data_IF_635429397004
#
_entry.id   IF_635429397004
#
_cell.length_a   1.000
_cell.length_b   1.000
_cell.length_c   1.000
_cell.angle_alpha   90.00
_cell.angle_beta   90.00
_cell.angle_gamma   90.00
#
_symmetry.space_group_name_H-M   'P 1'
#
loop_
_entity.id
_entity.type
_entity.pdbx_description
1 polymer ?
#
# COMPACT_ATOMS: atom_id res chain seq x y z
N UNK A 1 2.82 -39.08 -21.08
CA UNK A 1 2.86 -38.86 -20.18
C UNK A 1 2.80 -37.19 -20.45
N UNK A 2 1.61 -36.90 -20.12
CA UNK A 2 0.77 -35.54 -20.60
C UNK A 2 1.39 -34.95 -19.39
N UNK A 3 2.08 -33.53 -18.99
CA UNK A 3 1.78 -32.28 -18.78
C UNK A 3 1.06 -31.72 -18.72
N UNK A 4 -0.01 -31.50 -17.50
CA UNK A 4 -1.13 -30.47 -16.76
C UNK A 4 0.33 -29.53 -16.57
N UNK A 5 -0.04 -28.10 -17.66
CA UNK A 5 0.56 -27.16 -17.06
C UNK A 5 -0.72 -26.23 -16.24
N UNK A 6 -0.66 -26.42 -15.47
CA UNK A 6 -1.08 -25.64 -14.54
C UNK A 6 -0.90 -24.00 -14.40
N UNK A 7 -1.55 -23.23 -15.58
CA UNK A 7 -1.43 -21.80 -15.10
C UNK A 7 -2.00 -21.23 -13.90
N UNK A 8 -1.36 -20.76 -13.31
CA UNK A 8 -1.59 -19.55 -11.98
C UNK A 8 -2.99 -18.97 -12.63
N UNK A 9 -4.45 -19.37 -11.89
CA UNK A 9 -5.79 -18.81 -12.47
C UNK A 9 -5.21 -17.17 -11.71
N UNK A 10 -5.68 -15.94 -12.53
CA UNK A 10 -5.45 -15.21 -11.73
C UNK A 10 -6.14 -14.68 -10.83
N UNK A 11 -5.88 -14.73 -9.48
CA UNK A 11 -6.83 -14.22 -8.35
C UNK A 11 -7.86 -13.27 -9.27
N UNK A 12 -9.59 -13.56 -8.50
CA UNK A 12 -10.41 -12.30 -8.73
C UNK A 12 -10.45 -10.94 -8.13
N UNK A 13 -10.52 -9.88 -8.81
CA UNK A 13 -10.54 -8.80 -8.69
C UNK A 13 -11.12 -8.48 -6.97
N UNK A 14 -12.14 -9.19 -6.23
CA UNK A 14 -12.82 -9.33 -5.39
C UNK A 14 -12.04 -9.83 -4.52
N UNK A 15 -11.31 -10.93 -4.55
CA UNK A 15 -10.31 -11.49 -3.51
C UNK A 15 -8.92 -10.31 -2.96
N UNK A 16 -8.11 -9.51 -4.45
CA UNK A 16 -7.06 -8.72 -3.83
C UNK A 16 -7.95 -7.01 -3.02
N UNK A 17 -9.80 -7.14 -3.56
CA UNK A 17 -9.69 -5.51 -2.28
C UNK A 17 -10.02 -6.02 -0.95
N UNK A 18 -10.42 -7.46 -0.76
CA UNK A 18 -10.76 -7.99 0.39
C UNK A 18 -10.00 -8.37 1.13
N UNK A 19 -8.62 -8.76 0.54
CA UNK A 19 -7.50 -9.01 1.37
C UNK A 19 -6.79 -7.38 1.86
N UNK A 20 -6.55 -6.72 0.80
CA UNK A 20 -6.39 -5.35 1.08
C UNK A 20 -6.70 -4.41 2.75
N UNK A 21 -8.50 -4.43 2.38
CA UNK A 21 -8.67 -4.18 3.59
C UNK A 21 -8.87 -4.57 4.43
N UNK A 22 -9.03 -6.41 4.89
CA UNK A 22 -8.20 -6.75 5.51
C UNK A 22 -6.37 -6.05 6.66
N UNK A 23 -5.88 -6.28 5.64
CA UNK A 23 -4.49 -6.01 6.02
C UNK A 23 -4.69 -4.17 6.10
N UNK A 24 -5.42 -3.25 5.62
CA UNK A 24 -5.67 -1.90 6.53
C UNK A 24 -6.41 -1.69 7.55
N UNK A 25 -7.56 -2.64 7.68
CA UNK A 25 -7.74 -2.83 8.81
C UNK A 25 -6.69 -3.65 9.84
N UNK A 26 -5.51 -4.16 10.06
CA UNK A 26 -4.74 -4.49 11.18
C UNK A 26 -3.84 -3.66 10.90
N UNK A 27 -3.18 -2.90 10.21
CA UNK A 27 -2.33 -1.76 9.87
C UNK A 27 -2.99 -0.38 10.84
N UNK A 28 -4.52 -0.36 11.14
CA UNK A 28 -5.04 0.30 11.03
C UNK A 28 -4.32 0.40 13.29
N UNK A 29 -5.01 -1.46 13.74
CA UNK A 29 -5.06 -1.82 15.16
C UNK A 29 -3.31 -1.36 15.49
N UNK A 30 -2.69 -1.27 14.25
CA UNK A 30 -1.20 -1.28 14.97
C UNK A 30 -0.44 -0.04 15.06
N UNK A 31 -1.54 0.84 15.51
CA UNK A 31 -1.23 2.29 15.82
C UNK A 31 -0.05 2.56 15.08
N UNK A 32 0.16 2.58 13.82
CA UNK A 32 1.25 3.65 12.64
C UNK A 32 2.65 2.82 12.74
N UNK A 33 2.37 1.55 13.41
CA UNK A 33 3.71 0.55 13.24
C UNK A 33 4.33 0.41 14.14
N UNK A 34 3.90 1.29 15.42
CA UNK A 34 4.92 1.53 16.40
C UNK A 34 4.68 0.50 17.72
N UNK A 35 4.24 -0.28 17.52
CA UNK A 35 3.87 -1.83 18.38
C UNK A 35 4.11 -3.04 17.65
N UNK A 36 3.42 -3.17 16.71
CA UNK A 36 3.64 -4.23 15.37
C UNK A 36 3.84 -3.39 14.19
N UNK A 37 4.69 -3.92 13.63
CA UNK A 37 5.30 -3.12 12.18
C UNK A 37 3.49 -3.41 11.19
N UNK A 38 3.78 -2.72 10.44
CA UNK A 38 2.41 -2.27 8.83
C UNK A 38 2.64 -3.61 8.40
N UNK A 39 1.44 -4.40 7.86
CA UNK A 39 1.69 -5.12 6.84
C UNK A 39 1.88 -4.28 5.44
N UNK A 40 1.99 -4.97 4.28
CA UNK A 40 2.65 -4.77 3.43
C UNK A 40 0.92 -4.60 2.15
N UNK A 41 0.46 -3.41 2.38
CA UNK A 41 -0.77 -3.00 1.08
C UNK A 41 -0.25 -3.17 -0.44
N UNK A 42 -0.63 -3.90 -1.36
CA UNK A 42 -0.72 -4.23 -2.40
C UNK A 42 -1.19 -2.85 -3.38
N UNK A 43 -0.39 -2.32 -4.42
CA UNK A 43 -1.38 -1.60 -5.41
C UNK A 43 -2.63 -1.96 -5.99
N UNK A 44 -3.45 -1.00 -6.97
CA UNK A 44 -4.56 -1.73 -7.30
C UNK A 44 -4.76 -2.60 -8.52
N UNK A 45 -3.48 -2.65 -8.70
CA UNK A 45 -3.00 -3.88 -9.79
C UNK A 45 -2.82 -5.51 -9.58
N UNK A 46 -2.96 -5.73 -7.78
CA UNK A 46 -2.34 -6.10 -7.17
C UNK A 46 -0.55 -6.28 -6.62
N UNK A 47 0.14 -5.92 -7.38
CA UNK A 47 1.64 -6.14 -7.38
C UNK A 47 1.97 -5.17 -5.89
N UNK A 48 3.02 -5.90 -5.34
CA UNK A 48 3.33 -5.05 -4.32
C UNK A 48 4.51 -3.87 -4.61
N UNK A 49 4.42 -2.91 -3.63
CA UNK A 49 5.54 -1.83 -3.73
C UNK A 49 6.62 -1.79 -4.30
N UNK A 50 7.09 -2.96 -3.45
CA UNK A 50 8.83 -3.81 -3.26
C UNK A 50 8.69 -4.05 -5.58
N UNK A 51 7.69 -4.85 -5.53
CA UNK A 51 7.71 -5.14 -6.84
C UNK A 51 8.24 -4.27 -8.26
N UNK A 52 7.47 -3.32 -7.53
CA UNK A 52 7.73 -1.89 -8.75
C UNK A 52 9.03 -0.84 -8.29
N UNK A 53 9.89 -1.56 -7.21
CA UNK A 53 11.46 -0.82 -7.10
C UNK A 53 10.92 0.04 -5.88
N UNK A 54 10.02 0.22 -5.11
CA UNK A 54 9.59 1.28 -4.15
C UNK A 54 9.79 0.12 -2.57
N UNK A 55 10.11 1.18 -1.89
CA UNK A 55 10.69 0.83 -0.46
C UNK A 55 9.49 0.36 0.11
N UNK A 56 9.20 -0.57 1.29
CA UNK A 56 8.40 -1.06 1.78
C UNK A 56 7.96 0.01 3.19
N UNK A 57 6.52 0.12 3.51
CA UNK A 57 6.19 0.72 4.89
C UNK A 57 5.73 0.29 5.94
N UNK A 58 6.64 -0.23 6.35
CA UNK A 58 6.22 -0.84 7.96
C UNK A 58 6.08 0.15 9.02
N UNK A 59 6.87 1.31 9.14
CA UNK A 59 6.18 2.27 10.22
C UNK A 59 5.54 3.34 9.39
N UNK A 60 5.36 4.19 9.86
CA UNK A 60 5.13 5.81 9.67
C UNK A 60 6.07 5.97 9.60
N UNK A 61 7.34 6.30 10.37
CA UNK A 61 8.29 7.44 9.29
C UNK A 61 8.83 6.76 8.42
N UNK A 62 8.04 5.60 7.59
CA UNK A 62 9.04 5.51 6.66
C UNK A 62 8.03 5.94 5.69
N UNK A 63 6.72 6.61 5.57
CA UNK A 63 6.24 7.31 4.53
C UNK A 63 7.06 8.63 4.93
N UNK A 64 6.85 8.95 6.15
CA UNK A 64 7.88 10.27 6.39
C UNK A 64 9.29 10.66 5.21
N UNK A 65 9.93 9.52 5.75
CA UNK A 65 11.05 9.04 4.73
C UNK A 65 11.13 9.09 2.79
N UNK A 66 10.29 8.73 2.95
CA UNK A 66 9.79 8.84 1.20
C UNK A 66 10.07 10.34 0.63
N UNK A 67 10.90 10.02 -0.54
CA UNK A 67 10.81 10.79 -1.31
C UNK A 67 9.89 11.34 -2.31
N UNK A 68 9.62 12.75 -3.16
CA UNK A 68 8.91 13.44 -3.35
C UNK A 68 8.39 12.36 -4.32
N UNK A 69 9.16 11.59 -5.72
CA UNK A 69 8.74 11.23 -7.10
C UNK A 69 8.32 9.90 -6.11
N UNK A 70 9.01 9.46 -5.02
CA UNK A 70 8.40 8.04 -4.41
C UNK A 70 6.61 8.48 -3.66
N UNK A 71 6.15 9.42 -3.36
CA UNK A 71 5.17 9.79 -3.23
C UNK A 71 4.16 10.11 -4.00
N UNK A 72 4.30 10.28 -5.59
CA UNK A 72 3.70 10.30 -6.54
C UNK A 72 3.69 8.80 -7.26
N UNK A 73 4.42 8.08 -7.41
CA UNK A 73 4.89 6.61 -7.61
C UNK A 73 3.86 5.91 -6.51
N UNK A 74 3.60 5.86 -5.30
CA UNK A 74 2.54 5.28 -4.21
C UNK A 74 0.90 6.08 -4.92
N UNK A 75 0.92 7.13 -4.91
CA UNK A 75 -0.16 7.38 -4.91
C UNK A 75 -0.83 6.98 -6.66
N UNK A 76 0.13 6.72 -7.66
CA UNK A 76 -0.48 6.31 -8.81
C UNK A 76 -0.93 4.93 -8.40
N UNK A 77 0.15 3.97 -8.19
CA UNK A 77 0.13 2.56 -7.56
C UNK A 77 -1.42 2.47 -6.73
N UNK A 78 -1.79 3.18 -5.72
CA UNK A 78 -3.14 3.39 -5.08
C UNK A 78 -4.21 3.66 -6.05
N UNK A 79 -4.02 4.45 -6.99
CA UNK A 79 -5.24 4.86 -8.32
C UNK A 79 -5.41 6.28 -7.82
N UNK A 80 -4.88 7.07 -7.26
CA UNK A 80 -5.44 8.25 -6.60
C UNK A 80 -5.34 9.13 -7.60
N UNK A 81 -6.83 10.05 -7.85
CA UNK A 81 -6.56 10.51 -8.69
C UNK A 81 -7.28 11.94 -8.59
N UNK A 82 -7.40 12.80 -8.75
CA UNK A 82 -5.60 13.54 -9.42
C UNK A 82 -4.97 13.20 -8.19
N UNK A 83 -3.93 13.11 -8.39
CA UNK A 83 -2.64 13.16 -7.28
C UNK A 83 -2.75 14.58 -6.57
N UNK A 84 -2.68 14.27 -5.17
CA UNK A 84 -2.44 15.95 -4.49
C UNK A 84 -1.20 16.54 -4.85
N UNK A 85 -1.10 18.02 -4.90
CA UNK A 85 -0.13 18.59 -5.39
C UNK A 85 0.81 18.47 -4.47
N UNK A 86 0.57 18.67 -3.19
CA UNK A 86 1.46 18.63 -1.80
C UNK A 86 2.26 17.65 -1.79
N UNK A 87 3.92 17.60 -1.05
CA UNK A 87 3.99 16.14 -0.78
C UNK A 87 3.25 15.41 0.89
N UNK A 88 3.07 17.05 1.66
CA UNK A 88 2.70 16.59 3.12
C UNK A 88 1.30 15.64 2.92
N UNK A 89 0.20 16.17 2.06
CA UNK A 89 -0.84 15.72 1.54
C UNK A 89 -1.03 14.50 0.53
N UNK A 90 0.16 13.93 -0.21
CA UNK A 90 0.21 12.93 -0.62
C UNK A 90 1.03 11.80 0.43
N UNK A 91 1.40 12.16 1.30
CA UNK A 91 2.25 10.94 2.48
C UNK A 91 0.85 11.04 3.28
N UNK A 92 -0.03 12.03 4.04
CA UNK A 92 -1.39 11.85 4.46
C UNK A 92 -1.90 11.02 4.06
N UNK A 93 -1.99 11.20 2.28
CA UNK A 93 -2.81 10.49 1.82
C UNK A 93 -2.22 8.83 1.62
N UNK A 94 -1.26 8.38 1.59
CA UNK A 94 -0.55 6.96 1.97
C UNK A 94 -1.06 6.71 2.74
N UNK A 95 -0.77 7.54 4.06
CA UNK A 95 -1.18 6.73 5.14
C UNK A 95 -2.37 6.36 5.36
N UNK A 96 -3.63 7.12 4.83
CA UNK A 96 -4.79 6.79 4.82
C UNK A 96 -4.96 5.53 4.14
N UNK A 97 -4.38 5.50 2.73
CA UNK A 97 -4.90 4.35 2.06
C UNK A 97 -4.52 2.79 3.10
N UNK A 98 -2.86 3.23 2.95
CA UNK A 98 -2.67 2.03 3.90
C UNK A 98 -2.93 1.73 5.20
N UNK A 99 -3.94 2.00 5.64
CA UNK A 99 -4.73 1.86 7.24
C UNK A 99 -3.96 3.02 8.51
N UNK A 100 -2.93 3.78 8.44
CA UNK A 100 -2.36 4.46 8.97
C UNK A 100 -3.06 5.75 9.69
N UNK A 101 -2.97 5.80 10.87
CA UNK A 101 -4.23 7.09 11.65
C UNK A 101 -2.82 7.63 11.83
N UNK A 102 -3.23 8.54 11.02
CA UNK A 102 -1.87 9.75 11.21
C UNK A 102 -3.01 11.22 11.94
N UNK A 103 -2.94 11.39 12.78
CA UNK A 103 -3.18 12.57 13.67
C UNK A 103 -3.11 13.71 13.43
N UNK A 104 -3.98 14.37 12.62
CA UNK A 104 -3.59 15.74 11.70
C UNK A 104 -3.52 16.82 13.37
N UNK A 105 -2.09 16.71 13.53
CA UNK A 105 -1.40 17.62 14.30
C UNK A 105 -1.52 18.97 13.72
#
# INVERSE_FOLDING_TARGET
>A
MTVVHTTPQPALPIVVNIRRDLLRCSNNLSNGGTKFGMEIIAFEDGCSPTSKGLPELNTIRDIERLTDEQTVSYCVGYGMCPIPQFPDERKFKIAQYIGCTVSPN
#
